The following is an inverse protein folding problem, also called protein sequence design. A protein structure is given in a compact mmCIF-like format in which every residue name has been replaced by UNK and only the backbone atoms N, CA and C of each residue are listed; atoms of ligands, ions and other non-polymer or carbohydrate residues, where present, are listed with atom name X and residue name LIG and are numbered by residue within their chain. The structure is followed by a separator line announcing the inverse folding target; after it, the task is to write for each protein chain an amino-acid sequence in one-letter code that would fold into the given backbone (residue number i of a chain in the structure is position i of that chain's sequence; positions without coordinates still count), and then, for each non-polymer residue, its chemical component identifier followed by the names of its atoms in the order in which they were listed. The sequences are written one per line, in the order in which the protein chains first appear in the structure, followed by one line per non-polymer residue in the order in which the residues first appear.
data_IF_137244201000
#
_entry.id   IF_137244201000
#
_cell.length_a   1.000
_cell.length_b   1.000
_cell.length_c   1.000
_cell.angle_alpha   90.00
_cell.angle_beta   90.00
_cell.angle_gamma   90.00
#
_symmetry.space_group_name_H-M   'P 1'
#
loop_
_entity.id
_entity.type
_entity.pdbx_description
1 polymer ?
#
# COMPACT_ATOMS: atom_id res chain seq x y z
N UNK A 1 -69.98 -9.84 21.09
CA UNK A 1 -69.91 -10.72 20.25
C UNK A 1 -68.54 -11.12 20.05
N UNK A 2 -68.25 -12.26 20.76
CA UNK A 2 -68.43 -13.54 20.06
C UNK A 2 -67.09 -14.13 19.21
N UNK A 3 -65.88 -14.68 18.73
CA UNK A 3 -65.48 -15.86 19.62
C UNK A 3 -64.06 -15.36 18.97
N UNK A 4 -63.21 -16.00 19.83
CA UNK A 4 -62.28 -17.15 20.72
C UNK A 4 -62.10 -18.04 19.03
N UNK A 5 -60.89 -18.53 19.21
CA UNK A 5 -60.05 -20.01 19.54
C UNK A 5 -58.67 -19.89 19.04
N UNK A 6 -58.09 -20.38 19.98
CA UNK A 6 -56.93 -20.73 20.26
C UNK A 6 -56.79 -22.12 19.97
N UNK A 7 -55.66 -22.31 19.30
CA UNK A 7 -55.22 -24.02 19.40
C UNK A 7 -53.71 -23.85 19.70
N UNK A 8 -53.35 -25.06 20.49
CA UNK A 8 -52.50 -25.43 21.04
C UNK A 8 -51.06 -26.70 20.05
N UNK A 9 -50.77 -27.03 20.80
CA UNK A 9 -49.53 -28.11 21.19
C UNK A 9 -48.88 -28.47 19.78
N UNK A 10 -47.58 -28.90 19.74
CA UNK A 10 -47.22 -30.27 20.75
C UNK A 10 -45.48 -29.93 20.39
N UNK A 11 -44.73 -30.13 21.44
CA UNK A 11 -43.35 -30.58 21.95
C UNK A 11 -43.01 -31.54 20.65
N UNK A 12 -41.91 -32.23 20.41
CA UNK A 12 -41.18 -33.59 20.32
C UNK A 12 -39.45 -33.46 21.04
N UNK A 13 -39.39 -33.98 21.82
CA UNK A 13 -37.70 -34.09 21.81
C UNK A 13 -37.14 -35.49 21.66
N UNK A 14 -35.91 -35.80 20.79
CA UNK A 14 -35.43 -36.61 21.46
C UNK A 14 -33.83 -36.81 20.98
N UNK A 15 -33.10 -36.54 21.46
CA UNK A 15 -31.70 -37.66 22.40
C UNK A 15 -30.90 -38.00 21.33
N UNK A 16 -29.96 -37.72 21.53
CA UNK A 16 -28.73 -38.76 21.39
C UNK A 16 -28.32 -39.89 20.58
N UNK A 17 -26.95 -40.37 19.98
CA UNK A 17 -26.52 -41.07 20.52
C UNK A 17 -24.81 -40.90 19.75
N UNK A 18 -24.07 -41.32 20.51
CA UNK A 18 -22.54 -40.90 20.63
C UNK A 18 -22.17 -42.31 19.77
N UNK A 19 -20.87 -42.22 18.75
CA UNK A 19 -20.47 -43.50 18.27
C UNK A 19 -19.28 -43.44 18.10
N UNK A 20 -18.19 -43.43 19.23
CA UNK A 20 -16.66 -43.90 19.27
C UNK A 20 -16.51 -45.20 18.28
N UNK A 21 -15.45 -45.63 17.76
CA UNK A 21 -14.56 -46.45 17.33
C UNK A 21 -13.58 -46.40 16.01
N UNK A 22 -12.24 -46.44 16.68
CA UNK A 22 -11.19 -47.43 16.82
C UNK A 22 -10.94 -48.02 15.50
N UNK A 23 -9.55 -47.60 14.80
CA UNK A 23 -8.45 -48.17 14.46
C UNK A 23 -8.26 -50.14 13.64
N UNK A 24 -7.79 -49.60 12.61
CA UNK A 24 -7.15 -50.56 12.38
C UNK A 24 -6.16 -50.44 11.19
N UNK A 25 -5.13 -50.76 11.04
CA UNK A 25 -3.65 -50.76 10.32
C UNK A 25 -4.24 -51.79 9.33
N UNK A 26 -3.52 -51.72 8.07
CA UNK A 26 -3.35 -52.62 6.80
C UNK A 26 -2.79 -52.31 5.72
N UNK A 27 -1.39 -52.78 5.53
CA UNK A 27 -0.59 -52.28 4.51
C UNK A 27 -0.94 -53.70 3.72
N UNK A 28 -1.04 -53.51 2.03
CA UNK A 28 -0.45 -54.43 1.01
C UNK A 28 -0.58 -53.83 -0.40
N UNK A 29 0.57 -53.46 -0.56
CA UNK A 29 1.40 -54.19 -2.03
C UNK A 29 0.42 -54.30 -3.53
N UNK A 30 0.89 -53.42 -4.56
CA UNK A 30 0.18 -52.79 -5.86
C UNK A 30 0.53 -54.54 -6.58
N UNK A 31 -0.15 -54.38 -7.72
CA UNK A 31 0.16 -53.71 -9.21
C UNK A 31 -0.71 -53.42 -10.16
N UNK A 32 -0.49 -52.36 -10.96
CA UNK A 32 -0.84 -52.20 -12.73
C UNK A 32 -2.32 -52.15 -13.07
N UNK A 33 -2.24 -51.12 -13.57
CA UNK A 33 -3.15 -51.30 -15.18
C UNK A 33 -3.43 -49.87 -15.73
N UNK A 34 -3.49 -49.52 -16.69
CA UNK A 34 -3.71 -48.29 -17.23
C UNK A 34 -5.22 -47.99 -17.50
N UNK A 35 -5.64 -46.61 -17.72
CA UNK A 35 -6.55 -45.67 -18.25
C UNK A 35 -7.10 -44.81 -17.75
N UNK A 36 -7.27 -43.74 -18.40
CA UNK A 36 -8.01 -42.25 -19.17
C UNK A 36 -8.69 -41.69 -18.02
N UNK A 37 -7.77 -40.24 -18.24
CA UNK A 37 -8.38 -39.26 -18.01
C UNK A 37 -10.23 -38.83 -17.55
N UNK A 38 -10.62 -38.21 -16.83
CA UNK A 38 -11.33 -37.23 -17.06
C UNK A 38 -10.51 -36.07 -15.47
N UNK A 39 -11.21 -34.39 -16.16
CA UNK A 39 -10.49 -33.51 -15.61
C UNK A 39 -11.70 -33.12 -14.47
N UNK A 40 -10.71 -32.37 -13.49
CA UNK A 40 -11.51 -31.72 -12.29
C UNK A 40 -10.44 -31.13 -11.38
N UNK A 41 -9.79 -29.52 -11.71
CA UNK A 41 -9.10 -29.08 -11.07
C UNK A 41 -9.62 -28.44 -9.69
N UNK A 42 -9.61 -29.17 -8.93
CA UNK A 42 -9.23 -27.85 -7.65
C UNK A 42 -7.91 -27.80 -7.04
N UNK A 43 -7.09 -26.41 -7.58
CA UNK A 43 -5.73 -26.40 -7.20
C UNK A 43 -5.60 -25.55 -5.79
N UNK A 44 -5.65 -27.12 -4.58
CA UNK A 44 -4.80 -26.74 -3.60
C UNK A 44 -3.38 -26.14 -3.58
N UNK A 45 -2.98 -24.90 -3.26
CA UNK A 45 -1.60 -24.24 -3.90
C UNK A 45 -1.03 -24.49 -2.87
N UNK A 46 -1.46 -24.76 -1.97
CA UNK A 46 -0.14 -24.97 -0.42
C UNK A 46 1.06 -25.24 -0.59
N UNK A 47 1.75 -25.14 -1.99
CA UNK A 47 3.20 -24.94 -2.31
C UNK A 47 3.75 -24.39 -1.46
N UNK A 48 4.13 -24.31 -0.47
CA UNK A 48 5.68 -24.15 -0.09
C UNK A 48 6.57 -24.40 -0.76
N UNK A 49 6.98 -23.65 -2.08
CA UNK A 49 8.33 -24.22 -2.68
C UNK A 49 9.45 -23.50 -1.83
N UNK A 50 9.74 -24.64 -0.93
CA UNK A 50 11.19 -24.56 0.18
C UNK A 50 12.02 -23.75 -0.70
N UNK A 51 12.79 -22.87 -0.17
CA UNK A 51 13.78 -22.51 -1.06
C UNK A 51 14.80 -23.75 -0.65
N UNK A 52 15.26 -24.39 -1.48
CA UNK A 52 16.36 -25.38 -0.95
C UNK A 52 17.25 -25.17 -2.43
N UNK A 53 18.41 -25.32 -1.45
CA UNK A 53 19.91 -25.71 -1.63
C UNK A 53 20.87 -24.21 -2.23
N UNK A 54 21.97 -24.66 -2.53
CA UNK A 54 22.91 -23.41 -2.90
C UNK A 54 23.03 -22.56 -3.88
N UNK A 55 22.94 -21.38 -3.78
CA UNK A 55 22.28 -20.45 -4.90
C UNK A 55 23.83 -19.88 -5.20
N UNK A 56 24.50 -19.51 -4.32
CA UNK A 56 25.38 -19.06 -4.46
C UNK A 56 26.02 -19.04 -5.33
N UNK A 57 26.41 -16.83 -6.11
CA UNK A 57 26.84 -17.20 -7.78
C UNK A 57 26.19 -17.63 -8.89
N UNK A 58 25.15 -18.43 -8.65
CA UNK A 58 24.16 -18.85 -9.65
C UNK A 58 22.72 -18.37 -9.92
N UNK A 59 21.75 -18.38 -8.49
CA UNK A 59 20.45 -17.71 -8.60
C UNK A 59 20.01 -16.93 -7.80
N UNK A 60 19.83 -15.50 -8.28
CA UNK A 60 19.03 -14.57 -7.18
C UNK A 60 17.70 -14.29 -7.17
N UNK A 61 17.36 -14.79 -5.55
CA UNK A 61 15.94 -14.93 -5.94
C UNK A 61 15.43 -13.26 -5.14
N UNK A 62 14.17 -12.74 -5.34
CA UNK A 62 13.85 -11.73 -5.43
C UNK A 62 12.29 -11.93 -5.02
N UNK A 63 12.13 -11.17 -3.99
CA UNK A 63 10.94 -10.80 -3.65
C UNK A 63 10.28 -9.40 -3.64
N UNK A 64 9.22 -9.69 -4.74
CA UNK A 64 8.56 -8.00 -5.13
C UNK A 64 6.86 -7.85 -4.62
N UNK A 65 6.54 -6.90 -4.52
CA UNK A 65 4.90 -6.54 -4.65
C UNK A 65 4.29 -6.86 -5.89
N UNK A 66 2.96 -7.57 -5.83
CA UNK A 66 2.23 -7.67 -7.28
C UNK A 66 2.10 -6.23 -7.90
N UNK A 67 2.31 -6.72 -9.35
CA UNK A 67 2.22 -5.97 -10.14
C UNK A 67 3.64 -4.91 -10.37
N UNK A 68 4.75 -5.46 -10.06
CA UNK A 68 6.18 -4.89 -10.52
C UNK A 68 6.69 -5.45 -11.53
N UNK A 69 6.25 -6.14 -12.88
CA UNK A 69 6.56 -6.65 -13.40
C UNK A 69 6.73 -5.98 -14.91
N UNK A 70 6.91 -5.02 -14.29
CA UNK A 70 7.36 -3.77 -15.39
C UNK A 70 8.38 -4.15 -16.53
N UNK A 71 8.41 -3.78 -17.96
CA UNK A 71 8.74 -3.68 -18.67
C UNK A 71 10.71 -3.59 -18.07
N UNK A 72 10.60 -2.10 -17.96
CA UNK A 72 11.46 -1.88 -17.72
C UNK A 72 12.53 -2.47 -16.47
N UNK A 73 11.97 -3.27 -15.62
CA UNK A 73 12.41 -4.08 -14.82
C UNK A 73 12.86 -5.28 -15.25
N UNK A 74 12.20 -6.10 -15.88
CA UNK A 74 12.42 -7.56 -16.76
C UNK A 74 13.37 -7.04 -17.42
N UNK A 75 13.41 -6.20 -18.21
CA UNK A 75 14.88 -6.11 -19.01
C UNK A 75 16.32 -5.44 -18.47
N UNK A 76 16.20 -4.84 -17.20
CA UNK A 76 17.15 -4.81 -16.20
C UNK A 76 17.90 -6.26 -16.01
N UNK A 77 17.14 -7.22 -15.11
CA UNK A 77 17.23 -8.18 -14.98
C UNK A 77 17.47 -9.11 -15.93
N UNK A 78 17.00 -9.45 -17.29
CA UNK A 78 17.53 -9.81 -18.60
C UNK A 78 19.40 -9.16 -18.49
N UNK A 79 19.51 -8.46 -18.39
CA UNK A 79 20.51 -7.63 -18.40
C UNK A 79 21.60 -8.19 -17.81
N UNK A 80 21.31 -7.93 -16.71
CA UNK A 80 21.85 -8.58 -15.46
C UNK A 80 22.22 -10.05 -15.45
N UNK A 81 21.48 -11.06 -15.70
CA UNK A 81 21.89 -12.14 -15.93
C UNK A 81 22.84 -13.02 -16.59
N UNK A 82 22.77 -11.60 -17.82
CA UNK A 82 23.68 -12.25 -19.07
C UNK A 82 24.79 -11.59 -18.72
N UNK A 83 25.45 -9.96 -17.94
CA UNK A 83 26.73 -9.61 -17.91
C UNK A 83 26.82 -10.39 -16.67
N UNK A 84 26.27 -11.07 -15.58
CA UNK A 84 27.09 -11.75 -14.32
C UNK A 84 26.83 -13.23 -14.29
N UNK A 85 26.49 -13.68 -15.28
CA UNK A 85 26.40 -14.80 -15.82
C UNK A 85 25.66 -15.48 -14.56
N UNK A 86 24.40 -15.39 -14.37
CA UNK A 86 23.53 -15.90 -13.13
C UNK A 86 21.65 -15.90 -13.48
N UNK A 87 21.28 -17.01 -13.09
CA UNK A 87 19.70 -16.52 -13.13
C UNK A 87 19.02 -15.22 -12.28
N UNK A 88 17.88 -14.82 -12.35
CA UNK A 88 17.35 -14.31 -11.31
C UNK A 88 15.42 -14.76 -11.68
N UNK A 89 15.43 -14.93 -10.43
CA UNK A 89 13.87 -15.67 -9.72
C UNK A 89 13.21 -14.86 -9.17
N UNK A 90 12.14 -13.90 -9.57
CA UNK A 90 11.07 -13.17 -8.84
C UNK A 90 10.28 -13.46 -8.44
N UNK A 91 9.80 -13.40 -7.88
CA UNK A 91 8.14 -14.24 -6.84
C UNK A 91 7.30 -12.89 -6.37
N UNK A 92 6.60 -12.58 -7.06
CA UNK A 92 5.40 -11.26 -6.57
C UNK A 92 4.13 -11.77 -5.37
N UNK A 93 4.47 -10.70 -4.87
CA UNK A 93 3.18 -11.08 -3.51
C UNK A 93 2.64 -9.58 -3.21
N UNK A 94 1.50 -9.77 -3.14
CA UNK A 94 0.48 -8.65 -2.53
C UNK A 94 1.06 -7.96 -1.12
N UNK A 95 1.37 -6.99 -0.49
CA UNK A 95 1.70 -6.19 0.31
C UNK A 95 2.12 -7.43 1.62
N UNK A 96 0.40 -7.50 2.11
CA UNK A 96 0.41 -8.28 3.56
C UNK A 96 0.96 -9.60 3.60
N UNK A 97 0.78 -10.31 2.51
CA UNK A 97 1.41 -11.47 2.17
C UNK A 97 2.67 -11.80 2.19
N UNK A 98 3.80 -10.46 1.44
CA UNK A 98 4.56 -10.43 1.38
C UNK A 98 5.39 -10.63 2.77
N UNK A 99 4.74 -9.50 3.44
CA UNK A 99 4.91 -9.58 4.71
C UNK A 99 5.01 -10.55 5.72
N UNK A 100 4.03 -11.34 5.55
CA UNK A 100 4.02 -12.50 6.27
C UNK A 100 5.03 -13.65 6.27
N UNK A 101 4.98 -13.54 4.78
CA UNK A 101 6.47 -14.88 4.29
C UNK A 101 7.85 -14.18 4.93
N UNK A 102 7.97 -12.89 4.28
CA UNK A 102 9.24 -13.06 5.06
C UNK A 102 9.63 -13.18 6.32
N UNK A 103 8.56 -12.81 7.58
CA UNK A 103 8.22 -12.96 8.91
C UNK A 103 8.61 -14.62 9.06
N UNK A 104 8.23 -15.32 8.32
CA UNK A 104 8.24 -16.95 8.20
C UNK A 104 9.71 -17.19 8.08
N UNK A 105 10.05 -16.80 6.83
CA UNK A 105 11.40 -16.99 6.30
C UNK A 105 13.09 -16.44 6.74
N UNK A 106 12.77 -15.18 7.73
CA UNK A 106 13.50 -14.83 8.84
C UNK A 106 13.81 -15.98 9.72
N UNK A 107 12.56 -16.43 10.31
CA UNK A 107 12.69 -17.59 11.69
C UNK A 107 12.81 -18.81 10.77
N UNK A 108 12.55 -19.41 9.77
CA UNK A 108 13.37 -20.68 9.15
C UNK A 108 14.75 -20.35 8.89
N UNK A 109 15.19 -19.42 8.58
CA UNK A 109 16.85 -18.82 8.00
C UNK A 109 16.63 -19.26 6.76
N UNK A 110 15.78 -19.07 5.82
CA UNK A 110 15.60 -19.32 4.59
C UNK A 110 15.04 -18.22 3.84
N UNK A 111 16.03 -17.30 3.46
CA UNK A 111 15.71 -16.51 2.91
C UNK A 111 15.69 -15.74 1.37
N UNK A 112 15.18 -14.94 1.29
CA UNK A 112 15.59 -14.30 -0.42
C UNK A 112 16.82 -13.61 -0.37
N UNK A 113 17.45 -13.46 -1.61
CA UNK A 113 18.73 -12.37 -1.62
C UNK A 113 18.08 -11.18 -1.41
N UNK A 114 17.14 -10.89 -2.30
CA UNK A 114 16.61 -9.01 -1.81
C UNK A 114 15.04 -9.17 -1.86
N UNK A 115 14.54 -7.67 -1.11
CA UNK A 115 13.59 -8.05 -1.05
C UNK A 115 12.81 -6.19 -1.73
N UNK A 116 11.77 -5.94 -2.34
CA UNK A 116 11.29 -4.76 -1.95
C UNK A 116 10.58 -4.52 -1.06
N UNK A 117 10.37 -4.15 -0.50
CA UNK A 117 10.33 -3.17 1.10
C UNK A 117 8.91 -2.10 1.06
N UNK A 118 7.99 -2.32 1.88
CA UNK A 118 6.77 -1.35 2.09
C UNK A 118 6.53 -0.02 2.94
N UNK A 119 7.49 0.87 2.56
CA UNK A 119 7.34 2.31 3.05
C UNK A 119 8.69 2.88 3.96
N UNK A 120 9.30 2.07 4.44
CA UNK A 120 10.70 1.95 4.92
C UNK A 120 10.50 0.82 6.47
N UNK A 121 9.66 1.32 7.04
CA UNK A 121 9.30 0.37 8.24
C UNK A 121 10.10 -0.58 7.75
N UNK A 122 9.95 -1.51 7.67
CA UNK A 122 10.14 -3.08 7.39
C UNK A 122 11.87 -3.08 7.45
N UNK A 123 12.36 -2.25 6.76
CA UNK A 123 14.02 -2.10 6.86
C UNK A 123 14.38 -1.55 7.44
N UNK A 124 13.92 -0.66 7.98
CA UNK A 124 14.45 -0.78 9.57
C UNK A 124 13.98 -0.96 11.08
N UNK A 125 13.12 -1.70 11.05
CA UNK A 125 12.64 -2.53 11.75
C UNK A 125 12.97 -4.11 12.10
N UNK A 126 13.09 -4.60 10.86
CA UNK A 126 13.76 -6.16 10.68
C UNK A 126 15.53 -5.73 10.73
N UNK A 127 15.85 -4.83 10.20
CA UNK A 127 17.37 -3.64 10.44
C UNK A 127 17.80 -3.93 11.73
N UNK A 128 17.02 -3.67 12.29
CA UNK A 128 17.27 -3.62 14.29
C UNK A 128 16.67 -5.10 14.58
N UNK A 129 16.01 -5.77 14.45
CA UNK A 129 16.10 -7.21 14.94
C UNK A 129 17.43 -7.86 13.92
N UNK A 130 18.15 -7.44 13.42
CA UNK A 130 19.41 -8.36 12.73
C UNK A 130 18.78 -8.78 11.67
N UNK A 131 17.39 -9.27 10.95
CA UNK A 131 17.05 -10.03 9.44
C UNK A 131 17.51 -9.35 8.75
N UNK A 132 17.43 -7.84 8.32
CA UNK A 132 18.15 -6.73 7.40
C UNK A 132 19.43 -6.63 7.70
N UNK A 133 20.12 -6.70 7.04
CA UNK A 133 21.73 -6.18 6.71
C UNK A 133 22.05 -4.86 6.53
N UNK A 134 22.85 -4.14 7.58
CA UNK A 134 23.17 -2.45 6.81
C UNK A 134 23.87 -2.70 6.03
N UNK A 135 23.53 -1.64 5.14
CA UNK A 135 23.99 -1.47 3.71
C UNK A 135 25.56 -0.48 3.74
N UNK A 136 25.49 -0.13 4.70
CA UNK A 136 26.69 0.68 5.21
C UNK A 136 28.18 0.20 4.62
N UNK A 137 29.00 -0.94 4.72
CA UNK A 137 29.97 -1.80 3.78
C UNK A 137 29.75 -1.18 2.06
N UNK A 138 28.47 -1.40 1.88
CA UNK A 138 28.57 -1.32 0.24
C UNK A 138 28.82 0.57 0.36
N UNK A 139 27.64 1.20 0.83
CA UNK A 139 28.03 2.62 0.55
C UNK A 139 29.20 3.24 0.95
N UNK A 140 29.93 2.71 1.94
CA UNK A 140 31.71 3.42 1.72
C UNK A 140 32.20 3.06 0.77
N UNK A 141 32.12 1.86 -0.45
CA UNK A 141 33.14 1.47 -1.55
C UNK A 141 31.86 2.46 -2.42
N UNK A 142 31.48 3.19 -2.51
CA UNK A 142 30.79 4.05 -3.32
C UNK A 142 30.06 5.59 -2.93
N UNK A 143 31.00 6.22 -2.76
CA UNK A 143 30.98 7.81 -2.05
C UNK A 143 29.91 8.47 -3.29
N UNK A 144 28.95 9.03 -2.55
CA UNK A 144 28.44 10.15 -3.35
C UNK A 144 27.04 8.95 -3.75
N UNK A 145 26.68 7.69 -4.06
CA UNK A 145 25.77 6.87 -4.00
C UNK A 145 24.73 7.77 -4.04
N UNK A 146 24.88 8.18 -2.68
CA UNK A 146 23.28 8.51 -1.93
C UNK A 146 22.71 9.94 -2.17
N UNK A 147 23.55 10.64 -2.53
CA UNK A 147 23.40 12.60 -2.84
C UNK A 147 22.26 12.35 -3.55
N UNK A 148 22.17 11.68 -4.83
CA UNK A 148 20.94 11.95 -5.54
C UNK A 148 19.73 11.47 -5.15
N UNK A 149 19.52 10.65 -4.15
CA UNK A 149 18.05 10.42 -3.37
C UNK A 149 17.41 11.28 -2.76
N UNK A 150 16.50 11.33 -3.10
CA UNK A 150 15.38 11.80 -2.19
C UNK A 150 15.00 12.00 -0.54
N UNK A 151 15.75 12.67 0.28
CA UNK A 151 16.05 12.61 1.77
C UNK A 151 15.35 12.16 2.55
N UNK A 152 13.63 12.35 2.17
CA UNK A 152 12.39 11.53 2.83
C UNK A 152 12.73 10.10 2.72
N UNK A 153 12.94 9.61 0.85
CA UNK A 153 13.35 8.44 0.84
C UNK A 153 13.97 7.99 1.78
N UNK A 154 15.37 8.39 1.98
CA UNK A 154 16.61 7.80 2.58
C UNK A 154 16.09 7.57 4.31
N UNK A 155 16.16 9.00 4.58
CA UNK A 155 15.70 8.88 5.92
C UNK A 155 14.21 7.54 6.71
N UNK A 156 13.19 6.93 5.64
CA UNK A 156 12.55 6.13 6.29
C UNK A 156 13.71 4.62 6.17
N UNK A 157 14.40 4.50 5.67
CA UNK A 157 15.06 3.42 5.65
C UNK A 157 16.47 3.29 6.47
N UNK A 158 16.65 4.33 7.44
CA UNK A 158 17.67 4.50 7.95
C UNK A 158 17.26 4.64 9.44
N UNK A 159 17.93 3.93 10.37
CA UNK A 159 17.86 3.92 11.95
C UNK A 159 19.13 3.55 12.92
N UNK A 160 19.40 4.33 13.74
CA UNK A 160 20.50 3.76 14.50
C UNK A 160 21.93 4.37 13.79
N UNK A 161 21.63 5.60 12.97
CA UNK A 161 22.96 5.73 12.40
C UNK A 161 23.76 4.74 11.05
N UNK A 162 22.50 3.90 10.66
CA UNK A 162 22.45 3.05 9.70
C UNK A 162 21.67 2.73 8.49
N UNK A 163 22.04 2.39 7.59
CA UNK A 163 21.40 2.62 6.61
C UNK A 163 20.83 1.30 5.73
N UNK A 164 19.21 0.93 6.02
CA UNK A 164 18.64 -0.39 5.67
C UNK A 164 18.35 -1.13 4.63
N UNK A 165 17.87 -0.16 3.65
CA UNK A 165 17.59 0.06 1.96
C UNK A 165 17.80 1.29 1.40
N UNK A 166 18.05 1.01 0.06
CA UNK A 166 17.80 1.69 -0.74
C UNK A 166 16.28 2.49 -1.16
N UNK A 167 15.85 3.68 -1.01
CA UNK A 167 14.44 4.26 -1.97
C UNK A 167 14.14 3.81 -2.94
N UNK A 168 13.19 2.85 -4.01
CA UNK A 168 13.18 2.25 -5.23
C UNK A 168 12.21 3.32 -6.10
N UNK A 169 10.85 3.79 -5.23
CA UNK A 169 9.89 4.62 -5.93
C UNK A 169 9.68 5.29 -4.18
N UNK A 170 9.77 6.66 -4.57
CA UNK A 170 9.53 7.72 -3.30
C UNK A 170 8.36 8.55 -4.28
N UNK A 171 6.91 7.68 -3.85
CA UNK A 171 5.50 8.23 -3.99
C UNK A 171 4.92 9.12 -2.93
N UNK A 172 3.54 9.64 -3.25
CA UNK A 172 2.90 10.36 -1.94
C UNK A 172 1.34 9.56 -2.84
N UNK A 173 0.34 9.45 -1.37
CA UNK A 173 -1.05 9.26 -1.79
C UNK A 173 -1.54 10.42 -1.15
N UNK A 174 -3.00 10.53 -1.58
CA UNK A 174 -3.99 12.30 -1.38
C UNK A 174 -3.69 13.16 -2.45
N UNK A 175 -3.13 12.51 -4.22
CA UNK A 175 -3.77 13.84 -4.65
C UNK A 175 -4.84 13.60 -5.44
N UNK A 176 -5.15 15.14 -5.99
CA UNK A 176 -6.28 14.90 -6.62
C UNK A 176 -6.27 14.05 -7.70
N UNK A 177 -7.35 13.40 -8.18
CA UNK A 177 -7.01 12.80 -9.49
C UNK A 177 -8.52 13.49 -10.12
N UNK A 178 -8.43 13.93 -11.29
CA UNK A 178 -10.09 15.08 -11.75
C UNK A 178 -10.47 14.51 -13.63
N UNK A 179 -11.27 13.91 -13.63
CA UNK A 179 -11.91 13.80 -14.72
C UNK A 179 -12.30 15.47 -15.41
N UNK A 180 -11.54 15.18 -16.32
CA UNK A 180 -11.37 17.39 -17.18
C UNK A 180 -12.53 17.32 -17.99
N UNK A 181 -13.16 16.54 -18.03
CA UNK A 181 -14.18 16.79 -19.38
C UNK A 181 -15.35 16.89 -18.47
N UNK A 182 -15.64 16.62 -17.05
CA UNK A 182 -16.59 16.50 -16.15
C UNK A 182 -16.44 17.82 -15.65
N UNK A 183 -14.96 18.20 -14.81
CA UNK A 183 -14.65 19.50 -14.53
C UNK A 183 -15.34 20.68 -15.11
N UNK A 184 -15.12 20.56 -16.42
CA UNK A 184 -15.33 21.69 -17.61
C UNK A 184 -16.83 21.71 -17.93
N UNK A 185 -17.44 20.92 -18.06
CA UNK A 185 -19.32 20.65 -18.26
C UNK A 185 -19.64 21.15 -16.88
N UNK A 186 -19.23 21.05 -15.76
CA UNK A 186 -19.53 21.63 -14.14
C UNK A 186 -18.76 22.76 -14.03
N UNK A 187 -17.99 23.70 -14.93
CA UNK A 187 -17.65 24.87 -14.85
C UNK A 187 -16.64 24.77 -13.79
N UNK A 188 -15.98 23.75 -12.95
CA UNK A 188 -14.71 24.09 -12.10
C UNK A 188 -13.51 23.50 -12.45
N UNK A 189 -12.44 24.21 -11.64
CA UNK A 189 -10.88 23.98 -11.51
C UNK A 189 -10.77 23.28 -10.77
N UNK A 190 -9.45 22.59 -10.81
CA UNK A 190 -8.81 21.72 -10.01
C UNK A 190 -9.18 21.79 -8.54
N UNK A 191 -9.50 21.21 -7.56
CA UNK A 191 -9.19 22.07 -5.97
C UNK A 191 -8.28 21.81 -5.49
N UNK A 192 -7.97 23.17 -5.15
CA UNK A 192 -6.11 22.99 -3.59
C UNK A 192 -7.13 22.88 -2.31
N UNK A 193 -8.42 23.23 -2.10
CA UNK A 193 -8.66 23.05 -0.73
C UNK A 193 -9.84 21.99 -0.49
N UNK A 194 -10.37 21.52 1.37
CA UNK A 194 -11.46 20.88 1.01
C UNK A 194 -12.36 21.41 1.07
N UNK A 195 -13.10 22.67 1.07
CA UNK A 195 -13.72 23.48 0.78
C UNK A 195 -14.08 23.35 -1.12
N UNK A 196 -13.10 24.06 -1.60
CA UNK A 196 -12.72 23.71 -3.01
C UNK A 196 -13.19 22.41 -3.33
N UNK A 197 -12.75 20.91 -2.74
CA UNK A 197 -13.52 19.95 -3.65
C UNK A 197 -14.52 19.96 -3.01
N UNK A 198 -14.98 20.11 -1.64
CA UNK A 198 -16.50 19.71 -1.51
C UNK A 198 -17.64 20.51 -2.46
N UNK A 199 -17.57 21.71 -2.48
CA UNK A 199 -18.09 22.63 -3.50
C UNK A 199 -17.39 22.26 -5.53
N UNK A 200 -16.30 21.56 -5.98
CA UNK A 200 -16.29 21.75 -6.89
C UNK A 200 -17.01 19.93 -7.21
N UNK A 201 -17.30 19.17 -6.38
CA UNK A 201 -17.91 17.88 -6.19
C UNK A 201 -19.57 18.06 -6.64
N UNK A 202 -20.11 18.80 -5.72
CA UNK A 202 -21.20 19.23 -5.84
C UNK A 202 -21.76 19.76 -7.08
N UNK A 203 -21.37 20.40 -7.77
CA UNK A 203 -21.26 21.35 -9.00
C UNK A 203 -21.14 19.92 -9.98
N UNK A 204 -20.39 19.00 -9.81
CA UNK A 204 -19.85 17.78 -10.80
C UNK A 204 -21.53 16.75 -10.63
N UNK A 205 -21.66 16.92 -9.29
CA UNK A 205 -22.86 16.19 -9.04
C UNK A 205 -24.41 16.56 -9.51
N UNK A 206 -24.33 18.10 -9.66
CA UNK A 206 -25.19 19.20 -10.51
C UNK A 206 -25.42 18.94 -11.74
N UNK A 207 -24.15 18.64 -12.16
CA UNK A 207 -24.16 18.37 -13.73
C UNK A 207 -24.53 17.20 -14.50
N UNK A 208 -24.49 16.37 -13.60
CA UNK A 208 -25.76 15.33 -13.70
C UNK A 208 -24.79 13.98 -13.61
N UNK A 209 -23.68 14.18 -13.11
CA UNK A 209 -23.03 12.91 -12.61
C UNK A 209 -23.72 12.25 -11.30
N UNK A 210 -23.29 11.18 -11.18
CA UNK A 210 -23.50 10.41 -9.89
C UNK A 210 -23.10 11.09 -8.33
N UNK A 211 -21.60 11.06 -8.61
CA UNK A 211 -20.94 11.26 -7.37
C UNK A 211 -20.21 12.49 -7.57
N UNK A 212 -20.22 13.39 -7.18
CA UNK A 212 -19.35 14.68 -7.12
C UNK A 212 -17.28 13.88 -6.72
N UNK A 213 -17.38 12.52 -5.50
CA UNK A 213 -16.00 12.09 -6.13
C UNK A 213 -15.88 10.78 -5.26
N UNK A 214 -14.84 10.00 -5.85
CA UNK A 214 -15.09 8.43 -4.73
C UNK A 214 -13.92 9.21 -3.31
N UNK A 215 -14.07 8.61 -2.35
CA UNK A 215 -13.50 8.12 -1.61
C UNK A 215 -12.33 7.09 -1.69
N UNK A 216 -11.12 6.42 -0.75
CA UNK A 216 -10.71 5.17 -0.99
C UNK A 216 -11.32 4.17 0.06
N UNK A 217 -10.75 2.82 -0.07
CA UNK A 217 -11.23 2.06 0.97
C UNK A 217 -10.34 1.72 1.36
N UNK A 218 -9.11 2.47 1.47
CA UNK A 218 -7.82 2.32 2.75
C UNK A 218 -7.70 3.15 3.60
N UNK A 219 -7.32 2.68 4.71
CA UNK A 219 -7.36 3.06 6.14
C UNK A 219 -6.35 4.49 5.61
N UNK A 220 -5.12 4.41 4.88
CA UNK A 220 -4.40 4.90 4.91
C UNK A 220 -4.56 6.58 4.10
N UNK A 221 -5.77 6.37 3.28
CA UNK A 221 -6.15 7.60 2.79
C UNK A 221 -6.96 8.64 3.66
N UNK A 222 -6.62 8.31 4.87
CA UNK A 222 -7.68 9.17 5.79
C UNK A 222 -5.90 10.24 6.47
N UNK A 223 -5.37 9.43 6.37
CA UNK A 223 -3.48 10.37 6.92
C UNK A 223 -3.21 11.31 6.00
N UNK A 224 -4.00 12.21 5.15
CA UNK A 224 -3.15 13.03 4.20
C UNK A 224 -4.29 14.18 4.81
N UNK A 225 -5.81 13.84 4.85
CA UNK A 225 -6.73 14.49 5.73
C UNK A 225 -6.09 15.11 6.94
N UNK A 226 -5.64 13.77 7.97
CA UNK A 226 -5.27 14.07 9.54
C UNK A 226 -3.98 14.90 9.13
N UNK A 227 -2.81 15.42 8.46
CA UNK A 227 -1.64 16.45 8.15
C UNK A 227 -2.42 17.26 7.82
N UNK A 228 -3.35 17.19 6.96
CA UNK A 228 -3.94 18.69 6.60
C UNK A 228 -4.46 19.70 7.16
N UNK A 229 -4.91 18.96 8.47
CA UNK A 229 -5.95 19.76 9.57
C UNK A 229 -4.57 20.26 10.44
N UNK A 230 -3.39 19.59 10.05
CA UNK A 230 -2.35 20.09 11.16
C UNK A 230 -2.01 19.21 12.93
N UNK A 231 -2.75 17.37 12.43
CA UNK A 231 -2.15 16.28 13.32
C UNK A 231 -0.90 15.96 13.28
N UNK A 232 -0.19 16.16 14.53
CA UNK A 232 0.38 15.24 14.56
C UNK A 232 -0.07 14.05 15.31
N UNK A 233 1.06 12.80 14.63
CA UNK A 233 0.68 11.44 15.35
C UNK A 233 0.89 11.06 16.59
N UNK A 234 2.13 11.69 16.82
CA UNK A 234 2.57 11.76 18.00
C UNK A 234 3.28 12.93 18.55
N UNK A 235 3.39 13.42 19.66
CA UNK A 235 4.31 14.14 20.23
C UNK A 235 5.16 13.55 20.81
N UNK A 236 6.27 13.75 20.48
CA UNK A 236 7.54 13.60 20.85
C UNK A 236 7.71 12.06 21.16
N UNK A 237 6.74 11.16 20.35
CA UNK A 237 6.61 9.76 20.50
C UNK A 237 5.71 8.89 21.85
N UNK A 238 5.84 9.72 22.40
CA UNK A 238 4.41 9.17 23.58
C UNK A 238 3.45 9.91 24.00
N UNK A 239 2.56 10.77 23.18
CA UNK A 239 1.42 10.73 23.27
C UNK A 239 0.90 10.61 22.05
N UNK A 240 -0.65 10.12 21.59
CA UNK A 240 -1.28 9.99 20.85
C UNK A 240 -1.80 11.05 20.10
N UNK A 241 -2.00 11.27 18.76
CA UNK A 241 -2.64 12.44 17.81
C UNK A 241 -2.80 13.62 18.82
N UNK A 242 -2.46 14.83 18.21
CA UNK A 242 -2.52 15.86 18.50
C UNK A 242 -2.50 16.95 17.65
N UNK A 243 -3.87 17.94 17.43
CA UNK A 243 -4.58 18.38 18.79
C UNK A 243 -5.38 17.24 18.18
N UNK A 244 -6.18 16.37 19.37
CA UNK A 244 -7.57 15.57 18.95
C UNK A 244 -8.49 16.58 18.27
N UNK A 245 -8.98 17.51 18.35
CA UNK A 245 -10.39 18.67 17.39
C UNK A 245 -9.89 18.57 16.35
N UNK A 246 -8.49 18.56 15.96
CA UNK A 246 -7.99 18.51 14.79
C UNK A 246 -8.20 17.25 14.01
N UNK A 247 -7.89 16.05 14.60
CA UNK A 247 -8.58 14.93 14.07
C UNK A 247 -10.04 14.56 13.87
N UNK A 248 -10.38 14.99 14.72
CA UNK A 248 -12.17 14.91 14.29
C UNK A 248 -12.49 15.85 13.50
N UNK A 249 -12.32 16.79 13.37
CA UNK A 249 -12.27 17.55 11.93
C UNK A 249 -12.12 16.92 10.71
N UNK A 250 -10.88 16.96 10.63
CA UNK A 250 -10.72 15.77 9.40
C UNK A 250 -11.11 14.61 9.36
N UNK A 251 -11.89 13.87 10.23
CA UNK A 251 -12.72 12.36 10.04
C UNK A 251 -14.20 12.99 9.53
N UNK A 252 -14.25 13.97 10.14
CA UNK A 252 -15.91 14.68 10.50
C UNK A 252 -16.07 15.05 8.47
N UNK A 253 -14.85 15.90 8.01
CA UNK A 253 -14.53 16.08 6.58
C UNK A 253 -15.41 15.15 5.36
N UNK A 254 -14.84 14.07 6.31
CA UNK A 254 -14.65 12.82 4.96
C UNK A 254 -15.52 12.30 5.21
N UNK A 255 -16.30 12.15 6.85
CA UNK A 255 -18.05 11.79 7.18
C UNK A 255 -18.82 12.41 5.81
N UNK A 256 -18.88 13.53 6.02
CA UNK A 256 -19.11 14.99 5.80
C UNK A 256 -20.12 14.41 4.30
N UNK A 257 -18.66 14.00 3.30
CA UNK A 257 -18.67 13.74 1.71
C UNK A 257 -19.69 12.57 2.03
N UNK A 258 -19.58 11.80 2.61
CA UNK A 258 -20.52 10.33 2.46
C UNK A 258 -21.41 10.94 2.95
N UNK A 259 -22.06 10.94 4.14
CA UNK A 259 -23.36 11.01 4.89
C UNK A 259 -24.26 12.12 4.64
N UNK A 260 -23.68 12.93 4.89
CA UNK A 260 -24.49 14.36 5.11
C UNK A 260 -24.51 14.67 3.48
N UNK A 261 -23.42 15.22 3.00
CA UNK A 261 -23.55 16.00 1.49
C UNK A 261 -23.92 14.55 0.59
N UNK A 262 -23.83 13.69 0.62
CA UNK A 262 -23.92 12.19 -0.38
C UNK A 262 -23.18 13.10 -1.58
N UNK A 263 -22.03 13.16 -1.64
CA UNK A 263 -20.91 13.98 -2.56
C UNK A 263 -20.29 12.59 -3.27
N UNK A 264 -20.22 11.12 -2.24
CA UNK A 264 -19.23 10.17 -2.49
C UNK A 264 -20.38 9.24 -1.61
N UNK A 265 -19.56 8.03 -2.58
CA UNK A 265 -20.44 6.40 -2.13
C UNK A 265 -19.55 5.97 -0.59
N UNK A 266 -20.10 5.55 0.04
CA UNK A 266 -19.66 4.54 0.78
C UNK A 266 -18.67 3.82 -0.04
N UNK A 267 -17.14 3.77 0.64
CA UNK A 267 -16.13 2.78 -0.48
C UNK A 267 -16.92 0.92 0.43
N UNK A 268 -16.36 0.85 -0.87
CA UNK A 268 -16.63 -0.45 -0.44
C UNK A 268 -15.39 -1.77 0.14
N UNK A 269 -16.05 -2.47 1.20
CA UNK A 269 -14.68 -3.34 2.26
C UNK A 269 -14.54 -3.91 1.77
N UNK A 270 -13.55 -4.04 1.17
CA UNK A 270 -12.71 -5.10 0.51
C UNK A 270 -11.05 -4.82 0.39
N UNK A 271 -9.94 -5.98 0.20
CA UNK A 271 -8.79 -5.58 -0.17
C UNK A 271 -8.43 -5.27 -2.15
N UNK A 272 -9.53 -4.96 -2.94
CA UNK A 272 -9.41 -4.37 -4.19
C UNK A 272 -9.14 -3.23 -3.78
N UNK A 273 -7.70 -2.55 -4.30
CA UNK A 273 -7.43 -0.80 -4.19
C UNK A 273 -8.16 -0.58 -5.84
N UNK A 274 -8.47 -1.31 -6.67
CA UNK A 274 -9.68 -1.22 -7.95
C UNK A 274 -10.66 -0.56 -7.26
N UNK A 275 -10.85 -0.91 -6.50
CA UNK A 275 -13.03 -0.74 -6.78
C UNK A 275 -13.25 0.62 -6.41
N UNK A 276 -12.28 1.59 -5.60
CA UNK A 276 -12.47 3.16 -5.78
C UNK A 276 -12.13 3.75 -7.15
N UNK A 277 -10.77 3.10 -7.80
CA UNK A 277 -10.75 3.91 -8.94
C UNK A 277 -12.21 3.53 -9.63
N UNK A 278 -12.34 2.11 -10.40
CA UNK A 278 -13.44 1.71 -11.21
C UNK A 278 -14.75 2.63 -10.88
N UNK A 279 -15.05 2.95 -10.18
CA UNK A 279 -15.80 4.17 -9.83
C UNK A 279 -15.25 5.71 -10.62
N UNK A 280 -14.37 5.91 -10.40
CA UNK A 280 -14.11 7.24 -11.31
C UNK A 280 -13.25 7.00 -12.80
N UNK A 281 -13.18 5.54 -13.08
CA UNK A 281 -12.82 5.28 -14.71
C UNK A 281 -13.89 4.62 -15.22
N UNK A 282 -15.29 5.05 -14.92
CA UNK A 282 -16.24 3.98 -14.70
C UNK A 282 -16.84 5.54 -15.31
N UNK A 283 -16.59 6.76 -14.78
CA UNK A 283 -17.12 8.00 -14.85
C UNK A 283 -18.40 8.29 -14.10
N UNK A 284 -18.31 7.76 -13.07
CA UNK A 284 -19.57 7.59 -12.07
C UNK A 284 -18.97 8.64 -11.08
N UNK A 285 -18.11 9.24 -11.01
CA UNK A 285 -17.43 9.92 -9.82
C UNK A 285 -16.33 11.26 -10.94
N UNK A 286 -16.37 12.13 -10.60
CA UNK A 286 -15.67 13.27 -11.01
C UNK A 286 -14.12 13.49 -10.38
N UNK A 287 -14.09 12.94 -9.33
CA UNK A 287 -12.56 12.93 -8.61
C UNK A 287 -12.66 11.62 -7.36
N UNK A 288 -11.25 11.34 -7.89
CA UNK A 288 -11.03 10.58 -6.94
C UNK A 288 -9.42 11.43 -5.67
N UNK A 289 -9.06 10.47 -4.85
CA UNK A 289 -8.02 10.91 -3.94
C UNK A 289 -7.71 9.84 -3.66
N UNK A 290 -6.01 9.55 -4.72
CA UNK A 290 -5.18 8.68 -4.68
C UNK A 290 -3.38 8.46 -5.33
N UNK A 291 -3.06 7.73 -5.57
CA UNK A 291 -1.77 8.73 -5.97
C UNK A 291 -0.82 7.89 -7.36
N UNK A 292 0.40 8.38 -7.60
CA UNK A 292 1.00 7.93 -9.15
C UNK A 292 0.68 6.69 -9.38
N UNK A 293 0.25 5.72 -8.54
CA UNK A 293 0.03 4.18 -9.14
C UNK A 293 -1.01 3.96 -9.90
N UNK A 294 -1.93 5.06 -9.30
CA UNK A 294 -3.13 4.87 -10.63
C UNK A 294 -2.77 5.58 -11.80
N UNK A 295 -2.12 6.58 -12.24
CA UNK A 295 -1.62 6.73 -13.70
C UNK A 295 -1.92 5.76 -14.78
N UNK A 296 -0.34 4.76 -14.58
CA UNK A 296 -0.65 4.36 -15.61
C UNK A 296 -2.30 3.22 -15.34
N UNK A 297 -2.82 2.71 -14.40
CA UNK A 297 -4.10 2.00 -14.45
C UNK A 297 -5.09 2.53 -14.94
N UNK A 298 -5.40 3.93 -14.88
CA UNK A 298 -6.46 5.22 -15.92
C UNK A 298 -5.95 4.84 -17.38
N UNK A 299 -5.15 4.94 -17.40
CA UNK A 299 -4.68 5.27 -18.69
C UNK A 299 -4.44 3.96 -19.79
N UNK A 300 -4.34 2.56 -18.99
CA UNK A 300 -4.52 1.22 -19.77
C UNK A 300 -6.45 1.13 -19.77
N UNK A 301 -7.02 1.54 -18.87
CA UNK A 301 -8.40 1.19 -18.66
C UNK A 301 -9.10 2.10 -19.70
N UNK A 302 -8.59 3.24 -20.20
CA UNK A 302 -8.63 4.02 -21.12
C UNK A 302 -8.04 5.13 -21.46
N UNK A 303 -7.39 4.47 -22.85
CA UNK A 303 -5.99 5.54 -22.96
C UNK A 303 -6.59 7.15 -23.42
N UNK A 304 -7.83 7.24 -23.55
CA UNK A 304 -8.49 8.65 -24.25
C UNK A 304 -8.62 9.24 -22.87
N UNK A 305 -8.74 8.80 -21.34
CA UNK A 305 -9.74 9.53 -20.37
C UNK A 305 -9.15 10.66 -20.30
N UNK A 306 -10.08 11.68 -19.61
CA UNK A 306 -9.12 12.94 -19.07
C UNK A 306 -8.76 13.41 -18.20
N UNK A 307 -8.06 12.33 -18.13
CA UNK A 307 -7.18 12.71 -16.41
C UNK A 307 -6.46 13.72 -16.26
N UNK A 308 -6.08 14.02 -15.14
CA UNK A 308 -6.00 15.25 -15.03
C UNK A 308 -5.48 15.45 -13.14
N UNK A 309 -4.65 15.83 -13.16
CA UNK A 309 -4.26 15.56 -11.50
C UNK A 309 -3.77 17.00 -11.12
N UNK A 310 -4.04 17.38 -9.78
CA UNK A 310 -3.45 17.66 -8.40
C UNK A 310 -2.95 17.64 -7.60
N UNK A 311 -2.25 18.96 -6.97
CA UNK A 311 -1.25 18.58 -6.14
C UNK A 311 -1.89 17.94 -4.48
N UNK A 312 -1.32 17.73 -3.51
CA UNK A 312 -2.49 17.43 -2.33
C UNK A 312 -3.04 18.44 -1.80
N UNK A 313 -3.94 18.53 -1.09
CA UNK A 313 -5.01 19.41 -0.88
C UNK A 313 -4.13 20.14 0.38
N UNK A 314 -5.26 21.57 0.73
CA UNK A 314 -4.78 22.58 1.74
C UNK A 314 -5.85 22.07 2.49
N UNK A 315 -5.93 21.90 3.93
CA UNK A 315 -6.55 22.24 5.45
C UNK A 315 -5.50 23.19 5.75
N UNK A 316 -5.38 23.17 7.15
CA UNK A 316 -4.80 24.38 7.96
C UNK A 316 -3.27 24.36 7.17
N UNK A 317 -2.77 23.37 6.84
CA UNK A 317 -1.22 22.85 6.08
C UNK A 317 -1.65 22.31 4.85
N UNK A 318 -0.77 22.50 3.77
CA UNK A 318 -0.73 21.42 2.57
C UNK A 318 0.40 20.24 3.04
N UNK A 319 0.24 19.15 2.86
CA UNK A 319 1.05 17.91 3.44
C UNK A 319 -0.39 16.95 2.77
N UNK A 320 0.68 15.85 2.96
CA UNK A 320 0.40 14.18 2.20
C UNK A 320 1.03 12.89 2.50
N UNK A 321 1.11 12.21 2.89
CA UNK A 321 1.58 10.82 3.28
C UNK A 321 2.88 10.67 2.40
N UNK A 322 4.15 10.17 2.79
CA UNK A 322 4.78 9.72 1.93
C UNK A 322 4.82 8.30 1.90
N UNK A 323 4.72 7.96 0.51
CA UNK A 323 4.18 6.51 0.33
C UNK A 323 5.36 5.88 -0.70
N UNK A 324 5.73 4.94 -1.30
CA UNK A 324 6.95 4.25 -1.90
C UNK A 324 7.72 3.11 -1.83
N UNK A 325 8.22 2.51 -1.86
CA UNK A 325 9.17 1.37 -1.72
C UNK A 325 10.53 1.42 -2.29
N UNK A 326 11.04 0.24 -1.02
CA UNK A 326 12.80 0.70 -1.15
C UNK A 326 13.19 -1.18 -1.79
N UNK A 327 14.69 -1.34 -1.81
CA UNK A 327 14.96 -2.03 -1.94
C UNK A 327 16.31 -2.77 -0.63
N UNK A 328 15.72 -3.70 -0.35
CA UNK A 328 16.64 -4.53 0.95
C UNK A 328 16.79 -5.63 0.61
N UNK A 329 18.39 -5.73 1.68
CA UNK A 329 19.16 -7.09 1.81
C UNK A 329 18.71 -8.10 2.86
N UNK A 330 18.37 -9.34 2.83
CA UNK A 330 18.21 -9.86 4.12
C UNK A 330 19.58 -10.51 4.79
N UNK A 331 19.74 -10.55 5.89
CA UNK A 331 21.02 -10.46 6.31
C UNK A 331 21.51 -12.28 6.02
N UNK A 332 20.76 -12.81 5.87
CA UNK A 332 21.41 -14.50 5.33
C UNK A 332 21.16 -14.67 3.77
N UNK A 333 20.76 -13.61 3.16
CA UNK A 333 21.44 -13.82 1.64
C UNK A 333 22.47 -14.35 1.12
N UNK A 334 22.31 -15.30 0.45
CA UNK A 334 24.02 -15.97 -0.20
C UNK A 334 24.22 -15.23 -1.19
N UNK A 335 23.87 -13.82 -1.72
CA UNK A 335 24.23 -13.23 -3.07
C UNK A 335 24.29 -11.74 -2.70
N UNK A 336 24.77 -11.06 -1.42
CA UNK A 336 24.64 -9.53 -1.31
C UNK A 336 25.31 -9.20 -1.90
N UNK A 337 26.46 -9.41 -2.36
CA UNK A 337 27.55 -8.42 -3.51
C UNK A 337 26.46 -8.03 -4.78
N UNK A 338 25.65 -9.20 -5.25
CA UNK A 338 25.03 -9.37 -6.35
C UNK A 338 23.75 -8.61 -6.02
N UNK A 339 23.02 -8.89 -5.27
CA UNK A 339 21.69 -7.66 -5.05
C UNK A 339 21.96 -6.46 -4.73
N UNK A 340 23.19 -6.24 -4.21
CA UNK A 340 23.95 -4.36 -4.28
C UNK A 340 24.13 -4.15 -6.03
N UNK A 341 24.51 -5.09 -6.20
CA UNK A 341 24.85 -4.33 -7.97
C UNK A 341 23.29 -4.41 -8.33
N UNK A 342 22.55 -5.09 -8.33
CA UNK A 342 20.95 -5.73 -9.23
C UNK A 342 20.45 -3.74 -8.36
N UNK A 343 20.39 -3.32 -7.11
CA UNK A 343 19.49 -2.40 -6.63
C UNK A 343 20.60 -1.48 -6.88
N UNK A 344 21.61 -1.13 -7.44
CA UNK A 344 22.09 -0.01 -8.31
C UNK A 344 21.54 -0.11 -9.69
N UNK A 345 21.39 -0.99 -10.70
CA UNK A 345 21.11 -0.94 -11.66
C UNK A 345 19.47 -0.53 -11.97
N UNK A 346 18.73 -1.01 -10.67
CA UNK A 346 17.30 -0.95 -10.58
C UNK A 346 16.95 0.51 -10.23
N UNK A 347 17.61 0.90 -9.76
CA UNK A 347 17.90 2.81 -9.01
C UNK A 347 18.31 3.36 -10.03
N UNK A 348 19.41 2.97 -11.04
CA UNK A 348 19.40 3.75 -11.65
C UNK A 348 18.45 5.08 -13.02
N UNK A 349 19.40 6.03 -13.26
CA UNK A 349 18.23 7.00 -13.25
C UNK A 349 17.64 6.55 -15.25
N UNK A 350 18.35 6.00 -15.66
CA UNK A 350 17.47 5.28 -16.88
C UNK A 350 16.68 4.31 -16.35
N UNK A 351 16.91 3.77 -15.47
CA UNK A 351 15.68 2.95 -15.30
C UNK A 351 14.58 3.39 -14.70
N UNK A 352 14.58 4.41 -13.49
CA UNK A 352 13.60 4.77 -13.40
C UNK A 352 12.67 6.02 -14.07
N UNK A 353 13.68 6.42 -15.03
CA UNK A 353 12.74 7.16 -16.37
C UNK A 353 11.74 6.13 -17.21
N UNK A 354 12.29 5.10 -17.56
CA UNK A 354 11.49 4.08 -18.12
C UNK A 354 10.52 3.24 -17.50
N UNK A 355 10.89 3.29 -16.16
CA UNK A 355 9.46 3.38 -14.97
C UNK A 355 8.64 3.79 -15.04
N UNK A 356 9.05 5.07 -15.57
CA UNK A 356 8.11 6.44 -14.98
C UNK A 356 7.52 6.27 -16.15
N UNK A 357 8.02 6.45 -17.27
CA UNK A 357 7.12 6.08 -19.05
C UNK A 357 6.18 5.47 -19.02
N UNK A 358 5.88 4.22 -18.59
CA UNK A 358 5.61 2.83 -18.05
C UNK A 358 4.47 3.35 -17.58
N UNK A 359 4.66 3.49 -16.43
CA UNK A 359 3.60 3.58 -14.96
C UNK A 359 3.25 4.74 -14.83
N UNK A 360 3.91 5.94 -14.79
CA UNK A 360 3.48 7.05 -14.12
C UNK A 360 4.29 7.15 -12.93
N UNK A 361 4.67 5.88 -12.14
CA UNK A 361 5.43 5.82 -10.95
C UNK A 361 6.54 7.36 -10.70
N UNK A 362 5.92 7.65 -9.25
CA UNK A 362 7.26 8.94 -8.56
C UNK A 362 8.26 8.17 -7.83
N UNK A 363 9.76 8.43 -9.06
CA UNK A 363 10.44 7.40 -8.26
C UNK A 363 11.83 8.59 -7.44
N UNK A 364 12.91 7.60 -6.95
CA UNK A 364 13.39 8.12 -5.62
C UNK A 364 14.69 9.11 -5.94
N UNK A 365 15.22 9.35 -7.41
CA UNK A 365 16.12 10.14 -7.55
C UNK A 365 15.74 11.19 -7.34
N UNK A 366 16.43 12.50 -6.65
CA UNK A 366 16.15 13.56 -7.21
C UNK A 366 16.52 14.45 -8.86
N UNK A 367 17.37 14.01 -9.51
CA UNK A 367 17.13 14.18 -10.76
C UNK A 367 16.44 13.73 -11.69
N UNK A 368 15.56 12.60 -11.26
CA UNK A 368 14.14 12.08 -12.05
C UNK A 368 13.40 13.22 -11.98
N UNK A 369 12.87 14.34 -11.16
CA UNK A 369 12.46 15.70 -11.30
C UNK A 369 12.46 15.97 -12.41
N UNK A 370 13.50 16.44 -12.61
CA UNK A 370 14.58 16.92 -14.04
C UNK A 370 14.44 16.22 -14.96
N UNK A 371 14.14 15.02 -14.84
CA UNK A 371 14.26 14.80 -16.64
C UNK A 371 13.32 14.62 -17.68
N UNK A 372 13.49 14.86 -19.00
CA UNK A 372 12.26 15.12 -19.87
C UNK A 372 11.14 14.22 -19.93
N UNK A 373 11.04 13.05 -19.29
CA UNK A 373 10.16 12.42 -19.09
C UNK A 373 8.79 12.81 -17.96
N UNK A 374 9.48 13.63 -17.30
CA UNK A 374 8.94 14.32 -16.25
C UNK A 374 8.17 15.83 -16.29
N UNK A 375 9.24 16.53 -16.99
CA UNK A 375 9.03 17.78 -17.70
C UNK A 375 8.00 18.03 -19.03
N UNK A 376 7.82 17.03 -19.58
CA UNK A 376 6.86 16.92 -21.09
C UNK A 376 5.82 16.48 -20.10
N UNK A 377 5.22 15.87 -19.47
CA UNK A 377 4.08 15.10 -18.96
C UNK A 377 3.84 16.13 -18.10
N UNK A 378 2.75 16.69 -18.13
CA UNK A 378 2.25 17.93 -16.93
C UNK A 378 1.47 17.60 -16.07
N UNK A 379 0.76 16.24 -16.10
CA UNK A 379 0.63 14.92 -14.66
C UNK A 379 2.04 14.65 -14.17
N UNK A 380 2.62 14.57 -14.44
CA UNK A 380 4.20 13.72 -13.89
C UNK A 380 5.07 15.04 -13.21
N UNK A 381 4.94 16.19 -13.75
CA UNK A 381 4.75 17.55 -13.68
C UNK A 381 4.96 18.03 -12.24
N UNK A 382 3.53 17.82 -12.00
CA UNK A 382 2.52 18.21 -10.71
C UNK A 382 2.98 16.81 -9.46
N UNK A 383 2.83 15.34 -9.80
CA UNK A 383 3.76 14.58 -9.64
C UNK A 383 5.08 15.12 -8.83
N UNK A 384 6.13 15.60 -9.38
CA UNK A 384 7.06 16.05 -9.28
C UNK A 384 7.29 16.61 -7.90
N UNK A 385 6.28 17.81 -8.34
CA UNK A 385 6.33 18.94 -7.37
C UNK A 385 5.95 18.48 -5.79
N UNK A 386 4.52 17.55 -6.42
CA UNK A 386 3.79 17.26 -4.79
C UNK A 386 4.59 16.48 -3.71
N UNK A 387 5.94 15.39 -3.91
CA UNK A 387 7.12 15.46 -3.64
C UNK A 387 7.48 16.24 -2.03
N UNK A 388 7.29 17.64 -2.55
CA UNK A 388 7.78 18.37 -1.57
C UNK A 388 6.95 18.50 -0.20
N UNK A 389 5.30 18.08 -0.52
CA UNK A 389 4.30 18.02 0.64
C UNK A 389 4.17 16.87 1.43
N UNK A 390 5.06 15.62 0.69
CA UNK A 390 5.14 14.53 1.54
C UNK A 390 6.23 14.10 2.74
N UNK A 391 5.52 13.87 3.78
CA UNK A 391 6.17 13.05 5.14
C UNK A 391 5.56 11.85 5.24
N UNK A 392 6.46 11.39 6.51
CA UNK A 392 5.41 9.88 7.18
C UNK A 392 5.54 10.66 8.64
N UNK A 393 4.40 10.66 9.14
CA UNK A 393 3.64 11.18 9.84
C UNK A 393 3.83 10.04 11.32
N UNK A 394 3.78 9.07 10.77
CA UNK A 394 4.07 7.84 12.29
C UNK A 394 4.82 7.42 11.87
N UNK A 395 6.19 7.88 11.45
CA UNK A 395 7.58 7.09 11.63
C UNK A 395 8.08 7.44 13.41
N UNK A 396 7.43 7.97 14.05
CA UNK A 396 7.58 8.24 15.53
C UNK A 396 7.46 6.67 16.12
N UNK A 397 6.22 5.74 15.70
CA UNK A 397 6.14 4.60 16.50
C UNK A 397 7.17 3.48 15.59
N UNK A 398 7.62 3.75 14.83
CA UNK A 398 8.47 2.39 14.37
C UNK A 398 9.05 1.83 14.82
N UNK A 399 9.74 2.33 16.02
CA UNK A 399 10.83 1.65 17.22
C UNK A 399 9.69 0.88 17.94
N UNK A 400 8.29 1.63 18.46
CA UNK A 400 7.74 0.89 19.09
C UNK A 400 7.28 -0.38 18.74
N UNK A 401 7.13 -1.66 20.09
CA UNK A 401 6.76 -3.18 19.71
C UNK A 401 5.51 -2.76 19.57
N UNK A 402 4.68 -2.04 19.56
CA UNK A 402 3.02 -1.99 19.50
C UNK A 402 2.77 -1.46 18.31
N UNK A 403 4.06 -0.77 17.24
CA UNK A 403 3.93 -0.14 16.15
C UNK A 403 2.38 -1.06 15.34
N UNK A 404 2.69 -2.25 15.27
CA UNK A 404 1.52 -2.75 14.18
C UNK A 404 0.02 -2.35 14.82
N UNK A 405 0.09 -2.66 16.27
CA UNK A 405 -1.29 -2.51 16.73
C UNK A 405 -2.16 -1.23 16.74
N UNK A 406 -1.06 -0.36 16.84
CA UNK A 406 -1.09 1.50 16.90
C UNK A 406 -1.52 1.95 15.14
N UNK A 407 -1.44 0.88 14.17
CA UNK A 407 -1.59 1.26 12.91
C UNK A 407 -2.97 0.49 12.91
N UNK A 408 -3.43 -0.85 13.13
CA UNK A 408 -4.37 -1.40 13.64
C UNK A 408 -6.05 -0.40 14.34
N UNK A 409 -5.18 0.13 15.15
CA UNK A 409 -5.87 0.73 15.81
C UNK A 409 -6.79 1.93 14.89
N UNK A 410 -5.74 2.23 14.24
CA UNK A 410 -6.33 3.61 13.19
C UNK A 410 -7.01 2.96 11.58
N UNK A 411 -6.60 1.70 11.83
CA UNK A 411 -7.15 1.07 10.72
C UNK A 411 -9.28 0.61 10.96
N UNK A 412 -9.08 0.52 12.20
CA UNK A 412 -10.71 0.64 13.01
C UNK A 412 -11.33 1.70 12.99
N UNK A 413 -10.70 3.07 13.73
CA UNK A 413 -10.90 4.38 13.72
C UNK A 413 -12.05 4.46 12.01
N UNK A 414 -10.74 4.40 10.86
CA UNK A 414 -11.46 4.34 9.69
C UNK A 414 -12.52 3.79 8.99
N UNK A 415 -12.64 2.57 9.56
CA UNK A 415 -13.95 1.36 9.12
C UNK A 415 -14.76 1.95 9.93
N UNK A 416 -14.45 2.28 11.08
CA UNK A 416 -15.85 2.58 11.66
C UNK A 416 -16.37 3.94 11.16
N UNK A 417 -15.94 4.76 11.09
CA UNK A 417 -16.43 6.27 10.83
C UNK A 417 -16.33 6.01 9.39
N UNK A 418 -15.68 5.66 8.52
CA UNK A 418 -16.03 5.83 6.90
C UNK A 418 -16.62 4.64 6.26
N UNK A 419 -16.59 3.78 6.71
CA UNK A 419 -17.91 2.35 6.16
C UNK A 419 -18.66 2.31 6.75
N UNK A 420 -18.78 2.42 8.25
CA UNK A 420 -20.02 2.00 9.16
C UNK A 420 -20.86 3.49 9.65
N UNK A 421 -20.32 4.52 9.40
CA UNK A 421 -20.89 5.96 9.88
C UNK A 421 -21.19 5.88 11.12
N UNK A 422 -20.26 5.83 11.41
CA UNK A 422 -20.35 6.00 13.26
C UNK A 422 -19.64 7.33 13.47
N UNK A 423 -20.16 8.27 14.61
CA UNK A 423 -19.83 9.19 15.17
C UNK A 423 -18.20 9.80 15.29
N UNK A 424 -17.52 10.73 14.05
CA UNK A 424 -16.44 10.72 14.23
C UNK A 424 -16.09 11.04 15.60
N UNK A 425 -16.25 12.14 16.39
CA UNK A 425 -15.84 12.64 17.88
C UNK A 425 -15.72 11.10 18.59
N UNK A 426 -16.47 10.48 18.94
CA UNK A 426 -16.17 9.12 19.73
C UNK A 426 -15.72 8.36 18.69
N UNK A 427 -14.97 7.82 17.94
CA UNK A 427 -14.08 6.88 17.37
C UNK A 427 -12.79 7.69 17.31
N UNK A 428 -12.86 8.88 17.22
CA UNK A 428 -11.13 9.87 17.37
C UNK A 428 -10.85 9.78 18.81
N UNK A 429 -11.43 10.04 20.16
CA UNK A 429 -11.48 8.99 21.01
C UNK A 429 -11.25 8.05 21.78
N UNK A 430 -11.56 6.98 20.75
CA UNK A 430 -11.55 5.32 21.24
C UNK A 430 -9.87 5.36 20.71
N UNK A 431 -9.75 5.88 19.03
CA UNK A 431 -8.52 6.00 19.20
C UNK A 431 -7.41 6.69 19.99
N UNK A 432 -7.76 7.42 20.39
CA UNK A 432 -6.46 7.97 21.46
C UNK A 432 -6.41 7.20 22.25
N UNK A 433 -7.62 6.82 23.06
CA UNK A 433 -7.43 6.22 24.48
C UNK A 433 -6.73 4.88 24.13
N UNK A 434 -6.64 4.22 22.87
CA UNK A 434 -5.99 2.72 22.56
C UNK A 434 -4.64 3.02 22.75
N UNK A 435 -4.63 3.89 21.82
CA UNK A 435 -3.29 4.34 21.30
C UNK A 435 -2.20 4.80 22.44
N UNK A 436 -3.16 5.55 23.02
CA UNK A 436 -2.20 6.09 24.99
C UNK A 436 -1.88 4.96 25.54
N UNK A 437 -2.90 3.70 25.27
CA UNK A 437 -2.53 2.55 26.56
C UNK A 437 -1.64 1.75 25.56
N UNK A 438 -1.27 1.50 24.54
CA UNK A 438 -0.28 0.91 23.53
C UNK A 438 1.06 1.59 23.87
N UNK A 439 1.00 2.80 24.25
CA UNK A 439 2.35 3.43 24.26
C UNK A 439 2.80 3.61 25.63
N UNK A 440 2.40 3.02 26.72
CA UNK A 440 2.52 3.25 28.03
C UNK A 440 3.13 1.49 28.42
N UNK A 441 2.87 0.77 27.49
CA UNK A 441 3.42 -0.39 27.72
C UNK A 441 4.71 -1.00 27.09
#
# INVERSE_FOLDING_TARGET
MRHSSSKRLSRTLSVCAAFAMAASLAACSIPGGVGQQSSGSSSDSSQSLGIQGDRTGKEILIYMSAGRDYKAYTDTFAAFEKEHNVKINVQYYQWGDLQQKLTADFLSGQTPDLVEENGGWWSTRWGADGNIMSLDPFLQKEPGFLDDFVESGLANRQADGKTYGIPLHVTMGGLVFGNKEMMDKAGVTMPKTWNELREASKKIQESGVEYGLALNNDASYTVPFLMQAGVTFTKDGNEPMTPAAKATEAMQFQYDLIYKDKLAPVPVASNDYAAPRKVFTSKRAGFILTGPWDISAVRKEDPNFPLTVGEPLKGDVQKTYLAGSGMMIPSKSQNAELAWQLIKDMTSLKVQEAVTAETGMAMSRKSWANSDVVKNDPILSVVAKSREFAATPDKAFWGNENAAKIADARKVMYEEIILNGKDPAAQVQTYETTVAGLLKQ
#
